data_IF_814876413645
#
_entry.id   IF_814876413645
#
_cell.length_a   1.000
_cell.length_b   1.000
_cell.length_c   1.000
_cell.angle_alpha   90.00
_cell.angle_beta   90.00
_cell.angle_gamma   90.00
#
_symmetry.space_group_name_H-M   'P 1'
#
loop_
_entity.id
_entity.type
_entity.pdbx_description
1 polymer ?
#
# COMPACT_ATOMS: atom_id res chain seq x y z
N UNK A 1 39.10 28.82 -54.32
CA UNK A 1 39.07 29.40 -52.63
C UNK A 1 37.95 30.03 -52.82
N UNK A 2 37.39 29.86 -51.66
CA UNK A 2 35.78 30.47 -51.06
C UNK A 2 34.60 29.10 -51.94
N UNK A 3 33.99 28.65 -51.06
CA UNK A 3 33.33 28.89 -49.34
C UNK A 3 32.27 28.16 -48.95
N UNK A 4 32.06 27.47 -48.27
CA UNK A 4 31.49 26.44 -47.49
C UNK A 4 31.40 26.64 -46.12
N UNK A 5 31.53 27.41 -45.18
CA UNK A 5 29.93 27.64 -44.72
C UNK A 5 29.32 26.30 -43.86
N UNK A 6 29.71 25.88 -43.29
CA UNK A 6 29.31 25.22 -41.98
C UNK A 6 28.47 25.54 -41.05
N UNK A 7 27.33 25.63 -40.78
CA UNK A 7 26.55 25.97 -40.42
C UNK A 7 26.18 25.41 -39.40
N UNK A 8 26.13 24.97 -37.64
CA UNK A 8 26.10 24.09 -36.58
C UNK A 8 24.72 24.15 -36.91
N UNK A 9 24.36 22.51 -36.99
CA UNK A 9 22.78 22.45 -36.75
C UNK A 9 22.28 22.41 -35.49
N UNK A 10 21.02 23.39 -35.43
CA UNK A 10 20.25 23.58 -34.22
C UNK A 10 20.13 22.49 -33.70
N UNK A 11 20.68 22.90 -31.97
CA UNK A 11 20.42 22.05 -31.11
C UNK A 11 18.82 21.63 -30.42
N UNK A 12 18.30 20.16 -31.26
CA UNK A 12 17.09 19.45 -30.74
C UNK A 12 16.64 20.68 -29.74
N UNK A 13 15.52 21.24 -29.63
CA UNK A 13 14.93 21.96 -28.79
C UNK A 13 14.54 20.76 -27.60
N UNK A 14 15.14 20.70 -26.90
CA UNK A 14 14.47 19.90 -25.12
C UNK A 14 13.46 20.23 -25.11
N UNK A 15 12.17 19.86 -25.31
CA UNK A 15 10.88 20.66 -24.72
C UNK A 15 10.85 19.91 -23.54
N UNK A 16 11.01 20.73 -22.55
CA UNK A 16 10.53 20.09 -21.52
C UNK A 16 8.99 19.23 -21.62
N UNK A 17 9.03 18.41 -21.27
CA UNK A 17 7.97 17.23 -20.93
C UNK A 17 7.40 17.90 -19.20
N UNK A 18 7.16 19.12 -18.98
CA UNK A 18 6.11 18.92 -17.90
C UNK A 18 5.07 18.14 -17.50
N UNK A 19 5.45 16.72 -17.59
CA UNK A 19 4.56 15.80 -17.38
C UNK A 19 3.97 16.33 -15.78
N UNK A 20 2.77 15.87 -15.92
CA UNK A 20 1.42 16.34 -14.85
C UNK A 20 2.52 16.24 -13.20
N UNK A 21 2.19 17.90 -12.53
CA UNK A 21 2.75 17.66 -11.61
C UNK A 21 2.73 16.90 -10.47
N UNK A 22 3.01 16.25 -9.68
CA UNK A 22 3.14 14.95 -8.96
C UNK A 22 2.03 15.09 -7.74
N UNK A 23 1.00 16.22 -7.73
CA UNK A 23 0.12 16.05 -6.37
C UNK A 23 0.13 14.74 -6.36
N UNK A 24 0.89 14.52 -5.31
CA UNK A 24 0.88 12.73 -4.50
C UNK A 24 -0.63 12.78 -4.03
N UNK A 25 -1.56 12.27 -4.64
CA UNK A 25 -2.64 11.34 -4.78
C UNK A 25 -2.52 10.29 -4.14
N UNK A 26 -3.20 10.67 -2.25
CA UNK A 26 -2.96 9.93 -1.25
C UNK A 26 -4.15 8.45 -1.67
N UNK A 27 -3.22 7.60 -1.76
CA UNK A 27 -3.89 5.96 -1.89
C UNK A 27 -4.40 5.85 -0.66
N UNK A 28 -5.60 5.58 -0.77
CA UNK A 28 -6.24 4.69 0.64
C UNK A 28 -5.24 3.37 0.59
N UNK A 29 -4.58 3.52 2.00
CA UNK A 29 -4.34 2.13 2.37
C UNK A 29 -5.11 1.43 3.32
N UNK A 30 -5.71 0.34 2.81
CA UNK A 30 -6.41 -0.64 3.22
C UNK A 30 -5.48 -1.06 4.50
N UNK A 31 -6.22 -1.31 6.18
CA UNK A 31 -5.65 -2.05 7.03
C UNK A 31 -6.36 -3.40 6.98
N UNK A 32 -5.56 -4.21 7.20
CA UNK A 32 -6.55 -5.82 7.14
C UNK A 32 -6.08 -6.64 8.22
N UNK A 33 -7.19 -6.99 9.31
CA UNK A 33 -7.09 -7.64 10.31
C UNK A 33 -7.57 -9.28 10.31
N UNK A 34 -6.82 -10.53 10.66
CA UNK A 34 -6.78 -11.43 10.66
C UNK A 34 -7.59 -12.05 12.22
N UNK A 35 -8.67 -12.78 12.21
CA UNK A 35 -8.99 -13.31 13.51
C UNK A 35 -8.96 -15.00 13.27
N UNK A 36 -8.01 -15.46 13.27
CA UNK A 36 -7.62 -16.87 13.02
C UNK A 36 -8.21 -17.49 14.55
N UNK A 37 -8.95 -18.55 14.06
CA UNK A 37 -9.45 -19.53 15.34
C UNK A 37 -9.22 -20.79 15.24
N UNK A 38 -8.53 -21.59 15.48
CA UNK A 38 -8.20 -23.14 16.00
C UNK A 38 -9.55 -23.97 15.92
N UNK A 39 -9.23 -25.37 15.89
CA UNK A 39 -9.92 -26.01 16.31
C UNK A 39 -10.85 -26.09 18.04
N UNK A 40 -9.82 -25.97 18.50
CA UNK A 40 -10.30 -25.66 19.89
C UNK A 40 -11.11 -24.13 20.59
N UNK A 41 -10.91 -23.32 19.72
CA UNK A 41 -11.30 -22.03 19.56
C UNK A 41 -10.47 -21.08 19.95
N UNK A 42 -9.24 -21.10 20.52
CA UNK A 42 -8.32 -20.46 20.42
C UNK A 42 -7.60 -19.88 19.61
N UNK A 43 -7.60 -18.00 19.49
CA UNK A 43 -6.98 -16.94 18.86
C UNK A 43 -5.52 -16.83 18.18
N UNK A 44 -5.36 -16.95 17.24
CA UNK A 44 -4.08 -16.33 17.08
C UNK A 44 -3.48 -14.88 17.59
N UNK A 45 -3.05 -14.22 18.35
CA UNK A 45 -1.84 -13.36 18.50
C UNK A 45 -0.65 -12.66 18.56
N UNK A 46 -0.75 -11.58 17.57
CA UNK A 46 1.33 -11.18 17.96
C UNK A 46 1.18 -10.88 18.97
N UNK A 47 2.46 -10.73 19.62
CA UNK A 47 2.99 -9.84 20.77
C UNK A 47 3.44 -8.68 19.69
N UNK A 48 2.90 -7.17 20.44
CA UNK A 48 4.02 -6.23 20.04
C UNK A 48 5.09 -5.84 20.44
N UNK A 49 5.78 -7.02 21.29
CA UNK A 49 7.31 -6.85 21.62
C UNK A 49 7.25 -5.01 22.32
N UNK A 50 8.42 -4.85 22.93
CA UNK A 50 8.61 -3.38 23.04
C UNK A 50 7.31 -2.35 23.42
N UNK A 51 6.21 -2.16 22.23
CA UNK A 51 4.94 -1.62 22.26
C UNK A 51 4.45 -1.95 23.07
N UNK A 52 4.30 -3.30 23.82
CA UNK A 52 3.46 -3.79 25.06
C UNK A 52 2.29 -3.91 23.65
N UNK A 53 1.68 -5.18 24.77
CA UNK A 53 0.45 -5.90 24.21
C UNK A 53 0.43 -6.62 23.41
N UNK A 54 -1.17 -7.85 23.34
CA UNK A 54 -0.98 -7.84 22.32
C UNK A 54 -2.42 -7.67 21.28
N UNK A 55 -2.16 -8.10 19.75
CA UNK A 55 -3.29 -7.82 18.93
C UNK A 55 -3.05 -9.02 17.89
N UNK A 56 -4.18 -8.59 16.80
CA UNK A 56 -4.37 -9.43 15.79
C UNK A 56 -3.59 -9.43 14.40
N UNK A 57 -2.92 -10.36 14.09
CA UNK A 57 -2.11 -10.66 13.18
C UNK A 57 -2.80 -9.50 11.65
N UNK A 58 -2.32 -8.33 11.05
CA UNK A 58 -2.56 -7.35 10.60
C UNK A 58 -1.54 -7.41 9.27
N UNK A 59 -1.80 -7.10 8.31
CA UNK A 59 -1.07 -6.17 7.36
C UNK A 59 -1.69 -4.90 6.07
N UNK A 60 -1.21 -4.50 5.40
CA UNK A 60 -1.28 -3.11 4.90
C UNK A 60 -1.66 -3.85 3.29
N UNK A 61 -2.41 -3.21 2.46
CA UNK A 61 -2.74 -3.08 1.46
C UNK A 61 -3.31 -2.24 0.07
N UNK A 62 -2.91 -1.73 -0.60
CA UNK A 62 -2.85 -0.71 -1.57
C UNK A 62 -3.69 -1.32 -2.93
N UNK A 63 -3.12 -2.23 -3.38
CA UNK A 63 -3.62 -3.07 -5.03
C UNK A 63 -4.03 -4.30 -4.77
N UNK A 64 -4.16 -5.26 -3.77
CA UNK A 64 -4.36 -6.49 -3.79
C UNK A 64 -5.49 -6.54 -3.13
N UNK A 65 -6.44 -7.73 -2.90
CA UNK A 65 -7.84 -8.14 -2.35
C UNK A 65 -7.54 -8.29 -1.10
N UNK A 66 -8.06 -7.67 -0.23
CA UNK A 66 -7.92 -7.59 1.82
C UNK A 66 -7.67 -9.64 1.60
N UNK A 67 -8.53 -10.32 1.17
CA UNK A 67 -8.08 -11.77 1.54
C UNK A 67 -6.71 -12.57 1.20
N UNK A 68 -6.34 -12.04 -0.14
CA UNK A 68 -5.16 -12.87 -0.57
C UNK A 68 -3.85 -12.47 0.49
N UNK A 69 -3.77 -10.83 0.60
CA UNK A 69 -3.19 -9.83 0.82
C UNK A 69 -2.81 -10.59 3.05
N UNK A 70 -4.25 -10.91 3.40
CA UNK A 70 -4.01 -11.29 4.67
C UNK A 70 -3.19 -13.25 4.45
N UNK A 71 -4.02 -14.06 3.80
CA UNK A 71 -3.35 -14.98 3.83
C UNK A 71 -1.94 -15.65 3.59
N UNK A 72 -1.34 -14.78 2.89
CA UNK A 72 -0.15 -14.22 2.06
C UNK A 72 0.99 -13.66 3.50
N UNK A 73 0.16 -12.95 4.19
CA UNK A 73 1.08 -12.43 5.55
C UNK A 73 0.77 -13.72 6.97
N UNK A 74 -0.64 -14.23 6.91
CA UNK A 74 -0.54 -15.49 7.78
C UNK A 74 0.81 -16.09 7.34
N UNK A 75 0.50 -16.51 6.32
CA UNK A 75 2.13 -17.43 5.73
C UNK A 75 3.40 -17.29 6.14
N UNK A 76 3.58 -15.92 5.33
CA UNK A 76 4.92 -15.15 5.29
C UNK A 76 5.41 -15.08 6.89
N UNK A 77 4.74 -14.70 8.07
CA UNK A 77 5.07 -14.05 8.58
C UNK A 77 5.04 -14.51 10.39
N UNK A 78 3.40 -15.53 10.01
CA UNK A 78 3.31 -16.33 11.13
C UNK A 78 3.49 -17.63 10.91
N UNK A 79 3.57 -18.43 9.54
CA UNK A 79 4.16 -19.45 9.30
C UNK A 79 2.55 -20.56 9.26
N UNK A 80 1.66 -19.49 9.33
CA UNK A 80 0.26 -20.11 9.39
C UNK A 80 -0.11 -20.69 7.97
N UNK A 81 -0.65 -21.72 7.40
CA UNK A 81 -1.54 -21.67 6.10
C UNK A 81 -3.35 -21.56 6.58
N UNK A 82 -3.51 -20.70 6.31
CA UNK A 82 -5.08 -20.70 6.61
C UNK A 82 -6.07 -19.66 5.77
N UNK A 83 -6.94 -19.87 5.28
CA UNK A 83 -8.11 -19.27 4.26
C UNK A 83 -8.35 -18.41 4.58
N UNK A 84 -8.74 -17.12 4.16
CA UNK A 84 -9.62 -15.74 4.16
C UNK A 84 -11.02 -16.29 4.88
N UNK A 85 -11.95 -16.41 5.69
CA UNK A 85 -13.55 -16.67 5.58
C UNK A 85 -14.10 -15.99 4.92
N UNK A 86 -15.07 -15.27 6.43
CA UNK A 86 -16.04 -14.00 6.26
C UNK A 86 -15.57 -12.70 6.81
N UNK A 87 -15.76 -11.68 6.56
CA UNK A 87 -15.63 -10.35 7.11
C UNK A 87 -16.14 -10.12 7.76
N UNK A 88 -15.95 -9.47 9.19
CA UNK A 88 -16.36 -9.28 10.22
C UNK A 88 -16.80 -8.09 10.73
N UNK A 89 -15.90 -7.19 10.31
CA UNK A 89 -16.08 -5.81 10.65
C UNK A 89 -15.46 -4.88 9.64
N UNK A 90 -15.68 -3.31 9.36
CA UNK A 90 -14.95 -3.31 8.24
C UNK A 90 -15.08 -1.70 8.95
N UNK A 91 -14.32 -0.54 8.85
CA UNK A 91 -14.14 1.03 9.36
C UNK A 91 -13.40 1.77 8.73
N UNK A 92 -13.43 2.91 8.78
CA UNK A 92 -12.95 4.15 7.78
C UNK A 92 -12.63 5.19 8.46
N UNK A 93 -11.70 6.23 8.56
CA UNK A 93 -11.93 7.58 8.66
C UNK A 93 -11.78 7.99 6.92
N UNK A 94 -13.15 8.88 7.16
CA UNK A 94 -12.58 9.62 5.56
C UNK A 94 -12.28 10.53 6.38
N UNK A 95 -11.03 11.10 5.55
CA UNK A 95 -10.31 12.32 5.34
C UNK A 95 -11.27 13.66 5.47
N UNK A 96 -11.67 13.90 5.98
CA UNK A 96 -12.16 15.41 6.09
C UNK A 96 -11.73 16.18 4.91
N UNK A 97 -11.92 16.65 3.60
CA UNK A 97 -11.19 17.31 2.75
C UNK A 97 -11.86 18.93 3.34
N UNK A 98 -11.03 19.23 4.18
CA UNK A 98 -10.80 20.91 4.79
C UNK A 98 -11.99 21.36 4.80
N UNK A 99 -12.61 20.83 6.01
CA UNK A 99 -13.65 21.84 7.05
C UNK A 99 -12.58 23.01 7.35
N UNK A 100 -12.69 24.34 6.59
CA UNK A 100 -12.07 25.52 7.46
C UNK A 100 -13.46 25.85 8.01
N UNK A 101 -13.50 26.09 9.27
CA UNK A 101 -14.25 27.03 10.16
C UNK A 101 -13.53 28.37 10.31
#
# INVERSE_FOLDING_TARGET
MSTTDEHPAPRADQHDVQGPSAEARAVPLLGVHALPRDPAGLLLVVDRGTEGGRDLPSNLTDSELPAIALTRHLRGAAGVEAGAGRLLAGDGVSRDRGGMA
#
